data_IF_486224055507
#
_entry.id   IF_486224055507
#
_cell.length_a   1.000
_cell.length_b   1.000
_cell.length_c   1.000
_cell.angle_alpha   90.00
_cell.angle_beta   90.00
_cell.angle_gamma   90.00
#
_symmetry.space_group_name_H-M   'P 1'
#
loop_
_entity.id
_entity.type
_entity.pdbx_description
1 polymer ?
#
# COMPACT_ATOMS: atom_id res chain seq x y z
N UNK A 1 -5.27 29.47 18.92
CA UNK A 1 -4.55 29.63 19.92
C UNK A 1 -3.50 31.26 20.68
N UNK A 2 -2.98 31.75 19.55
CA UNK A 2 -3.17 33.88 19.99
C UNK A 2 -4.38 34.58 20.77
N UNK A 3 -5.22 34.31 20.30
CA UNK A 3 -6.65 34.80 20.72
C UNK A 3 -6.79 34.50 21.86
N UNK A 4 -6.90 32.88 22.12
CA UNK A 4 -6.64 32.63 23.58
C UNK A 4 -6.31 33.32 24.91
N UNK A 5 -4.34 33.35 24.25
CA UNK A 5 -3.58 34.07 24.98
C UNK A 5 -3.85 35.08 25.52
N UNK A 6 -4.42 36.01 24.25
CA UNK A 6 -4.57 37.72 24.30
C UNK A 6 -6.26 37.96 25.45
N UNK A 7 -6.69 36.96 25.31
CA UNK A 7 -7.53 36.86 26.47
C UNK A 7 -7.76 36.50 27.76
N UNK A 8 -6.82 35.60 27.89
CA UNK A 8 -6.16 35.79 29.11
C UNK A 8 -5.30 36.75 29.70
N UNK A 9 -4.71 37.35 28.81
CA UNK A 9 -3.48 38.40 29.22
C UNK A 9 -4.59 39.29 29.82
N UNK A 10 -6.00 39.54 28.79
CA UNK A 10 -6.40 40.62 29.10
C UNK A 10 -7.99 40.36 30.35
N UNK A 11 -7.35 39.09 30.52
CA UNK A 11 -8.33 38.67 32.05
C UNK A 11 -10.03 38.29 31.90
N UNK A 12 -10.41 38.29 30.05
CA UNK A 12 -11.26 38.06 30.07
C UNK A 12 -11.88 36.52 30.17
N UNK A 13 -11.67 35.35 31.21
CA UNK A 13 -12.17 34.43 31.04
C UNK A 13 -13.20 33.87 30.70
N UNK A 14 -14.35 34.54 30.55
CA UNK A 14 -16.01 34.04 30.85
C UNK A 14 -15.83 33.75 29.03
N UNK A 15 -15.10 34.39 28.22
CA UNK A 15 -15.02 34.29 26.65
C UNK A 15 -13.85 33.25 26.34
N UNK A 16 -13.35 32.43 27.24
CA UNK A 16 -11.96 31.47 26.96
C UNK A 16 -12.75 30.31 27.12
N UNK A 17 -13.29 29.59 27.33
CA UNK A 17 -13.94 28.57 27.81
C UNK A 17 -14.42 27.82 26.64
N UNK A 18 -15.36 29.10 25.59
CA UNK A 18 -15.32 28.04 24.19
C UNK A 18 -14.29 27.80 23.15
N UNK A 19 -13.51 28.43 23.21
CA UNK A 19 -12.23 28.63 22.58
C UNK A 19 -11.41 27.42 22.94
N UNK A 20 -11.38 27.24 24.48
CA UNK A 20 -10.45 26.03 24.87
C UNK A 20 -11.36 24.71 24.15
N UNK A 21 -12.31 25.11 24.33
CA UNK A 21 -13.54 23.51 23.85
C UNK A 21 -12.85 22.99 22.72
N UNK A 22 -13.17 24.58 21.52
CA UNK A 22 -12.67 24.37 20.27
C UNK A 22 -11.29 23.68 19.91
N UNK A 23 -10.32 24.21 20.60
CA UNK A 23 -9.29 23.87 20.08
C UNK A 23 -8.99 22.34 21.14
N UNK A 24 -9.51 21.79 22.06
CA UNK A 24 -8.99 20.65 22.17
C UNK A 24 -9.72 19.79 21.56
N UNK A 25 -10.74 19.88 20.70
CA UNK A 25 -10.97 19.26 19.35
C UNK A 25 -10.73 19.43 18.11
N UNK A 26 -9.68 20.00 18.09
CA UNK A 26 -8.93 20.39 16.86
C UNK A 26 -7.61 19.41 16.96
N UNK A 27 -7.27 18.49 17.81
CA UNK A 27 -6.42 17.42 18.03
C UNK A 27 -6.23 16.50 16.88
N UNK A 28 -5.42 16.74 15.98
CA UNK A 28 -4.81 15.91 14.82
C UNK A 28 -4.32 14.60 15.38
N UNK A 29 -3.91 13.64 14.07
CA UNK A 29 -3.69 11.97 14.58
C UNK A 29 -2.35 12.05 15.26
N UNK A 30 -2.30 11.06 16.31
CA UNK A 30 -1.18 11.17 17.31
C UNK A 30 -1.08 12.01 18.60
N UNK A 31 -2.00 13.16 18.55
CA UNK A 31 -1.83 13.49 19.84
C UNK A 31 -1.27 15.35 19.77
N UNK A 32 -0.92 14.94 17.96
CA UNK A 32 -0.45 16.33 18.08
C UNK A 32 -1.43 17.69 17.05
N UNK A 33 -0.67 18.61 16.82
CA UNK A 33 -2.07 19.81 16.22
C UNK A 33 -1.55 19.66 14.76
N UNK A 34 -1.18 18.08 13.92
CA UNK A 34 -0.29 18.86 12.54
C UNK A 34 0.93 19.09 12.50
N UNK A 35 1.26 20.68 12.52
CA UNK A 35 3.05 20.96 12.66
C UNK A 35 2.98 21.08 14.15
N UNK A 36 4.47 21.24 14.29
CA UNK A 36 4.87 21.36 16.02
C UNK A 36 4.95 23.00 15.98
N UNK A 37 4.46 24.20 15.36
CA UNK A 37 3.84 25.60 15.50
C UNK A 37 2.83 25.44 15.96
N UNK A 38 1.64 24.42 15.77
CA UNK A 38 0.11 24.90 15.87
C UNK A 38 0.41 24.03 17.48
N UNK A 39 1.08 22.82 17.34
CA UNK A 39 1.50 21.97 18.93
C UNK A 39 1.43 22.53 20.08
N UNK A 40 3.00 23.54 19.51
CA UNK A 40 3.22 24.19 20.54
C UNK A 40 2.46 25.61 21.39
N UNK A 41 1.76 26.32 19.81
CA UNK A 41 0.96 26.81 20.84
C UNK A 41 -0.07 26.95 21.15
N UNK A 42 -0.61 25.69 20.95
CA UNK A 42 -2.23 25.04 21.51
C UNK A 42 -1.49 25.00 22.81
N UNK A 43 -0.56 23.70 22.79
CA UNK A 43 -0.13 23.80 24.55
C UNK A 43 -0.10 24.59 25.17
N UNK A 44 0.96 25.93 24.58
CA UNK A 44 1.49 27.01 25.77
C UNK A 44 -0.31 27.48 25.89
N UNK A 45 -1.36 27.75 24.80
CA UNK A 45 -2.59 28.28 25.33
C UNK A 45 -3.08 27.63 26.13
N UNK A 46 -3.61 26.38 25.95
CA UNK A 46 -3.95 25.20 27.15
C UNK A 46 -3.76 25.11 28.46
N UNK A 47 -2.14 25.57 28.71
CA UNK A 47 -1.53 25.52 29.97
C UNK A 47 -1.93 26.42 30.54
N UNK A 48 -1.11 27.84 29.76
CA UNK A 48 -2.11 28.85 30.08
C UNK A 48 -2.83 29.19 30.88
N UNK A 49 -4.13 28.89 30.33
CA UNK A 49 -6.01 28.85 30.52
C UNK A 49 -5.58 28.17 31.77
N UNK A 50 -5.30 27.07 31.90
CA UNK A 50 -5.50 25.80 33.49
C UNK A 50 -4.61 26.75 34.68
N UNK A 51 -3.34 27.29 34.32
CA UNK A 51 -2.85 28.22 35.13
C UNK A 51 -3.43 29.51 36.14
N UNK A 52 -4.30 30.15 34.71
CA UNK A 52 -5.18 31.37 34.90
C UNK A 52 -6.29 31.24 35.50
N UNK A 53 -7.12 29.87 35.03
CA UNK A 53 -8.57 30.06 35.82
C UNK A 53 -8.43 28.82 36.67
N UNK A 54 -8.57 28.95 37.90
CA UNK A 54 -8.71 27.35 38.81
C UNK A 54 -10.26 26.90 38.02
N UNK A 55 -9.42 25.52 38.46
CA UNK A 55 -10.26 24.36 38.14
C UNK A 55 -10.82 24.29 39.48
N UNK A 56 -12.57 23.83 39.03
CA UNK A 56 -13.24 22.69 40.29
C UNK A 56 -12.40 21.57 40.26
N UNK A 57 -11.85 21.70 41.60
CA UNK A 57 -11.02 20.65 42.41
C UNK A 57 -11.13 19.26 41.83
N UNK A 58 -13.13 19.02 41.92
CA UNK A 58 -13.82 17.54 42.01
C UNK A 58 -13.48 16.65 40.63
N UNK A 59 -12.46 16.05 40.67
CA UNK A 59 -12.72 14.69 39.68
C UNK A 59 -12.67 13.24 40.02
N UNK A 60 -14.56 12.66 39.87
CA UNK A 60 -14.62 11.25 40.19
C UNK A 60 -15.83 10.96 39.03
N UNK A 61 -15.16 10.63 37.61
CA UNK A 61 -15.56 10.52 36.33
C UNK A 61 -15.37 8.45 36.20
N UNK A 62 -16.80 7.74 35.56
CA UNK A 62 -16.97 6.65 35.86
C UNK A 62 -16.84 6.58 34.41
N UNK A 63 -16.40 5.45 33.84
CA UNK A 63 -16.17 5.54 32.21
C UNK A 63 -16.78 4.48 31.64
N UNK A 64 -17.54 3.99 30.72
CA UNK A 64 -17.67 2.80 30.99
C UNK A 64 -17.84 2.74 29.38
N UNK A 65 -17.02 1.81 28.54
CA UNK A 65 -16.93 1.56 26.95
C UNK A 65 -17.42 0.16 27.10
N UNK A 66 -18.32 -0.08 25.89
CA UNK A 66 -19.24 -1.04 25.38
C UNK A 66 -18.62 -1.19 24.29
N UNK A 67 -18.09 -2.43 23.93
CA UNK A 67 -17.33 -2.84 22.80
C UNK A 67 -18.77 -4.06 22.22
N UNK A 68 -19.01 -3.89 21.08
CA UNK A 68 -19.93 -5.24 20.38
C UNK A 68 -19.52 -6.48 20.37
N UNK A 69 -18.46 -6.57 20.66
CA UNK A 69 -18.15 -7.89 20.42
C UNK A 69 -17.39 -8.51 21.27
N UNK A 70 -17.65 -7.86 22.66
CA UNK A 70 -17.17 -7.97 24.20
C UNK A 70 -17.95 -8.02 25.00
N UNK A 71 -18.13 -9.49 25.71
CA UNK A 71 -19.16 -9.85 26.76
C UNK A 71 -19.17 -8.86 28.23
N UNK A 72 -17.64 -8.09 28.46
CA UNK A 72 -18.02 -6.93 29.68
C UNK A 72 -17.53 -5.32 29.28
N UNK A 73 -18.20 -4.42 29.64
CA UNK A 73 -17.66 -3.20 28.98
C UNK A 73 -16.13 -3.33 29.74
N UNK A 74 -15.74 -1.93 29.66
CA UNK A 74 -14.51 -1.37 29.85
C UNK A 74 -14.87 -0.95 31.26
N UNK A 75 -14.34 -0.78 32.07
CA UNK A 75 -14.42 0.21 33.14
C UNK A 75 -13.57 0.86 33.12
N UNK A 76 -13.73 2.40 33.37
CA UNK A 76 -12.36 2.99 34.23
C UNK A 76 -12.69 4.05 35.48
N UNK A 77 -11.95 4.15 36.54
CA UNK A 77 -12.51 5.78 37.02
C UNK A 77 -11.03 6.74 37.58
N UNK A 78 -11.85 7.81 36.73
CA UNK A 78 -10.36 8.90 36.95
C UNK A 78 -10.84 9.71 38.34
N UNK A 79 -10.19 9.51 39.26
CA UNK A 79 -10.11 10.96 39.83
C UNK A 79 -8.93 11.72 40.04
N UNK A 80 -9.04 12.41 41.49
CA UNK A 80 -8.10 13.56 41.30
C UNK A 80 -6.45 12.95 41.43
N UNK A 81 -6.56 11.98 41.83
CA UNK A 81 -4.96 11.19 41.98
C UNK A 81 -4.54 10.16 40.77
N UNK A 82 -5.72 9.78 40.10
CA UNK A 82 -4.82 9.38 38.62
C UNK A 82 -5.32 10.23 37.35
N UNK A 83 -5.65 11.22 37.39
CA UNK A 83 -6.32 12.41 36.76
C UNK A 83 -6.06 12.62 35.56
N UNK A 84 -4.20 12.57 35.64
CA UNK A 84 -3.16 12.88 34.63
C UNK A 84 -2.49 11.64 33.60
N UNK A 85 -3.08 10.11 34.43
CA UNK A 85 -2.39 9.15 33.92
C UNK A 85 -3.63 8.64 32.32
N UNK A 86 -3.49 8.26 31.23
CA UNK A 86 -3.85 8.13 30.02
C UNK A 86 -4.17 6.62 30.35
N UNK A 87 -5.26 6.50 29.93
CA UNK A 87 -6.10 4.73 29.86
C UNK A 87 -6.21 4.82 28.43
N UNK A 88 -5.73 3.24 27.89
CA UNK A 88 -5.50 3.19 26.23
C UNK A 88 -6.72 1.30 26.50
N UNK A 89 -7.66 1.53 25.53
CA UNK A 89 -8.17 0.55 25.13
C UNK A 89 -8.25 0.27 23.46
N UNK A 90 -7.64 -1.57 23.28
CA UNK A 90 -7.81 -1.72 21.45
C UNK A 90 -8.79 -2.56 21.18
N UNK A 91 -8.69 -2.92 20.01
CA UNK A 91 -9.95 -3.61 19.26
C UNK A 91 -9.25 -3.94 17.90
N UNK A 92 -9.29 -5.13 17.45
CA UNK A 92 -8.79 -5.54 16.08
C UNK A 92 -9.90 -5.05 15.28
N UNK A 93 -11.29 -4.87 15.10
CA UNK A 93 -12.09 -4.74 14.33
C UNK A 93 -12.77 -2.99 14.73
N UNK A 94 -12.97 -2.29 13.38
CA UNK A 94 -13.72 -1.45 13.20
C UNK A 94 -15.10 -1.21 13.01
N UNK A 95 -15.86 -1.07 14.72
CA UNK A 95 -16.87 -1.36 14.96
C UNK A 95 -17.37 0.20 15.87
N UNK A 96 -19.20 0.16 15.52
CA UNK A 96 -19.35 1.58 16.61
C UNK A 96 -18.99 1.66 18.00
N UNK A 97 -18.94 2.17 18.77
CA UNK A 97 -18.43 1.80 20.28
C UNK A 97 -19.42 2.81 21.14
N UNK A 98 -19.99 2.78 21.74
CA UNK A 98 -20.50 3.48 23.07
C UNK A 98 -19.88 3.58 23.96
N UNK A 99 -19.81 5.12 24.50
CA UNK A 99 -19.29 5.54 25.67
C UNK A 99 -20.15 5.93 26.61
N UNK A 100 -20.37 5.82 28.12
CA UNK A 100 -21.03 6.02 28.99
C UNK A 100 -20.00 6.89 29.88
N UNK A 101 -20.54 7.98 30.42
CA UNK A 101 -19.20 8.67 31.84
C UNK A 101 -20.14 9.48 32.53
N UNK A 102 -20.14 9.05 33.76
CA UNK A 102 -21.07 9.38 34.70
C UNK A 102 -20.36 10.03 36.04
N UNK A 103 -20.90 11.31 36.68
CA UNK A 103 -19.93 11.93 37.69
C UNK A 103 -19.38 13.47 37.58
N UNK A 104 -18.71 13.81 37.92
CA UNK A 104 -18.01 14.61 37.89
C UNK A 104 -16.77 15.30 37.68
N UNK A 105 -16.37 16.07 36.87
CA UNK A 105 -15.18 16.17 36.17
C UNK A 105 -15.12 16.56 34.46
N UNK A 106 -14.17 16.93 34.14
CA UNK A 106 -14.24 16.75 32.79
C UNK A 106 -12.90 15.81 32.06
N UNK A 107 -13.46 15.31 30.96
CA UNK A 107 -12.19 14.14 30.59
C UNK A 107 -11.77 14.58 29.34
N UNK A 108 -11.14 14.09 28.26
CA UNK A 108 -10.99 13.99 26.43
C UNK A 108 -11.39 12.21 26.33
N UNK A 109 -12.21 12.11 25.33
CA UNK A 109 -11.86 10.48 24.68
C UNK A 109 -11.24 10.60 23.53
N UNK A 110 -10.52 9.94 22.79
CA UNK A 110 -9.85 9.91 21.73
C UNK A 110 -9.79 8.62 21.11
N UNK A 111 -11.22 8.82 20.01
CA UNK A 111 -10.40 7.43 19.06
C UNK A 111 -9.79 7.25 17.77
N UNK A 112 -8.97 6.20 17.84
CA UNK A 112 -7.60 6.39 16.66
C UNK A 112 -8.03 4.94 15.85
N UNK A 113 -8.28 4.45 14.52
CA UNK A 113 -8.32 3.43 13.75
C UNK A 113 -7.17 3.64 13.08
N UNK A 114 -6.18 2.45 13.51
CA UNK A 114 -5.05 2.45 12.73
C UNK A 114 -5.36 1.72 11.36
N UNK A 115 -5.18 1.40 10.26
CA UNK A 115 -5.59 0.65 8.82
C UNK A 115 -4.54 0.86 7.49
N UNK A 116 -4.68 -0.41 7.08
CA UNK A 116 -3.80 0.33 5.58
C UNK A 116 -4.90 0.73 4.40
N UNK A 117 -4.54 2.41 4.27
CA UNK A 117 -5.54 2.40 3.48
C UNK A 117 -4.54 2.38 1.84
N UNK A 118 -5.75 2.46 0.96
CA UNK A 118 -5.07 2.69 -0.57
C UNK A 118 -4.94 4.43 -0.91
N UNK A 119 -3.97 5.07 -1.17
CA UNK A 119 -3.54 5.90 -1.63
C UNK A 119 -4.68 6.81 -2.28
N UNK A 120 -5.26 7.92 -1.58
CA UNK A 120 -6.44 8.60 -1.49
C UNK A 120 -5.94 9.33 -3.16
N UNK A 121 -6.85 9.53 -3.61
CA UNK A 121 -7.10 10.07 -5.14
C UNK A 121 -6.11 11.22 -5.01
N UNK A 122 -6.66 12.77 -4.49
CA UNK A 122 -6.62 13.49 -3.80
C UNK A 122 -4.76 13.89 -3.63
N UNK A 123 -3.94 12.68 -3.15
CA UNK A 123 -2.78 12.82 -3.34
C UNK A 123 -2.16 11.94 -4.19
N UNK A 124 -2.78 11.35 -5.14
CA UNK A 124 -2.21 10.88 -6.36
C UNK A 124 -2.08 11.80 -7.48
N UNK A 125 -3.38 12.59 -7.14
CA UNK A 125 -3.80 13.78 -8.16
C UNK A 125 -2.69 15.38 -7.90
N UNK A 126 -2.18 15.28 -6.44
CA UNK A 126 -0.86 16.11 -6.41
C UNK A 126 -1.41 17.39 -6.70
N UNK A 127 -2.66 18.15 -6.08
CA UNK A 127 -3.39 19.10 -6.29
C UNK A 127 -2.13 20.91 -5.81
N UNK A 128 -1.33 20.67 -4.84
CA UNK A 128 -0.50 21.75 -4.79
C UNK A 128 1.11 21.33 -5.35
N UNK A 129 1.42 20.40 -5.71
CA UNK A 129 2.85 19.84 -5.74
C UNK A 129 2.93 19.46 -7.22
N UNK A 130 3.92 19.52 -8.36
CA UNK A 130 4.24 18.92 -9.33
C UNK A 130 5.71 18.29 -9.09
N UNK A 131 5.30 16.54 -8.70
CA UNK A 131 6.07 15.84 -7.83
C UNK A 131 6.24 15.01 -9.48
N UNK A 132 7.63 14.67 -9.87
CA UNK A 132 8.22 13.58 -10.52
C UNK A 132 9.45 13.12 -9.90
N UNK A 133 9.36 11.59 -9.81
CA UNK A 133 10.27 10.72 -9.78
C UNK A 133 10.47 9.99 -10.88
N UNK A 134 11.97 9.57 -10.72
CA UNK A 134 12.47 8.74 -11.85
C UNK A 134 13.81 7.92 -11.30
N UNK A 135 14.04 6.59 -11.71
CA UNK A 135 15.18 5.78 -11.57
C UNK A 135 15.57 5.22 -12.24
N UNK A 136 17.20 5.49 -11.89
CA UNK A 136 17.62 4.61 -13.33
C UNK A 136 19.07 3.78 -12.66
N UNK A 137 18.33 2.68 -13.33
CA UNK A 137 19.91 1.66 -13.19
C UNK A 137 21.17 1.77 -13.63
N UNK A 138 22.06 1.93 -13.31
CA UNK A 138 23.88 2.15 -13.39
C UNK A 138 24.65 0.81 -12.88
N UNK A 139 24.92 0.23 -13.75
CA UNK A 139 26.16 -0.91 -13.34
C UNK A 139 27.42 -0.25 -12.20
N UNK A 140 27.53 0.01 -11.29
CA UNK A 140 28.68 0.41 -11.17
C UNK A 140 28.77 -0.06 -9.94
N UNK A 141 30.39 -1.00 -10.21
CA UNK A 141 31.20 -1.53 -9.38
C UNK A 141 30.09 -3.17 -9.03
N UNK A 142 30.47 -3.76 -8.23
CA UNK A 142 30.02 -5.16 -8.17
C UNK A 142 28.23 -4.87 -7.24
N UNK A 143 28.26 -3.99 -7.00
CA UNK A 143 26.75 -4.01 -6.01
C UNK A 143 25.71 -2.99 -6.86
N UNK A 144 24.91 -3.59 -7.03
CA UNK A 144 23.36 -2.92 -7.83
C UNK A 144 23.28 -1.54 -6.90
N UNK A 145 23.36 -0.29 -8.04
CA UNK A 145 23.22 0.84 -7.45
C UNK A 145 22.06 1.58 -8.68
N UNK A 146 21.36 2.24 -7.67
CA UNK A 146 20.16 3.21 -8.77
C UNK A 146 19.86 4.47 -8.07
N UNK A 147 20.05 5.14 -9.59
CA UNK A 147 20.19 6.42 -9.02
C UNK A 147 18.55 7.13 -9.28
N UNK A 148 18.10 7.96 -8.44
CA UNK A 148 17.00 7.99 -7.89
C UNK A 148 16.56 10.21 -8.02
N UNK A 149 16.47 10.06 -9.05
CA UNK A 149 16.30 11.62 -9.53
C UNK A 149 14.49 12.28 -8.89
N UNK A 150 14.52 12.67 -8.19
CA UNK A 150 13.08 13.97 -7.96
C UNK A 150 13.29 14.93 -8.03
N UNK A 151 12.14 15.72 -9.15
CA UNK A 151 11.90 16.65 -9.26
C UNK A 151 10.70 17.30 -8.59
N UNK A 152 10.51 18.46 -8.49
CA UNK A 152 9.51 19.22 -7.55
C UNK A 152 9.12 20.07 -8.03
N UNK A 153 7.87 20.86 -7.73
CA UNK A 153 7.51 22.55 -8.50
C UNK A 153 6.15 22.93 -7.28
N UNK A 154 5.82 23.90 -6.90
CA UNK A 154 5.22 24.15 -6.24
C UNK A 154 3.98 24.82 -7.58
N UNK A 155 2.69 24.66 -7.47
CA UNK A 155 1.58 25.01 -7.95
C UNK A 155 1.22 26.04 -7.76
N UNK A 156 1.19 26.74 -5.91
CA UNK A 156 0.98 28.01 -5.80
C UNK A 156 1.32 29.04 -6.46
N UNK A 157 0.89 30.88 -6.14
CA UNK A 157 1.06 31.74 -6.24
C UNK A 157 2.15 32.63 -6.27
N UNK A 158 2.79 31.90 -4.79
CA UNK A 158 4.12 31.86 -4.33
C UNK A 158 5.13 30.99 -4.32
N UNK A 159 6.26 31.13 -3.89
CA UNK A 159 7.29 29.54 -3.94
C UNK A 159 6.29 29.39 -2.46
N UNK A 160 6.43 28.35 -2.07
CA UNK A 160 6.39 27.53 -0.86
C UNK A 160 7.41 27.63 0.13
N UNK A 161 7.00 27.78 1.23
CA UNK A 161 7.88 27.97 2.58
C UNK A 161 8.87 26.56 2.79
N UNK A 162 9.45 25.83 3.94
CA UNK A 162 9.84 25.19 4.14
C UNK A 162 9.17 23.62 3.90
N UNK A 163 9.19 23.06 3.35
CA UNK A 163 8.96 21.39 2.57
C UNK A 163 9.85 20.69 2.93
N UNK A 164 9.29 19.27 3.72
CA UNK A 164 9.66 18.14 3.33
C UNK A 164 9.66 16.88 2.07
N UNK A 165 10.51 16.32 1.62
CA UNK A 165 10.47 15.08 0.92
C UNK A 165 10.90 14.32 2.05
N UNK A 166 9.90 13.18 2.00
CA UNK A 166 10.09 11.70 2.70
C UNK A 166 9.65 10.83 1.74
N UNK A 167 11.06 10.20 1.89
CA UNK A 167 11.63 9.04 0.54
C UNK A 167 11.61 8.14 1.19
N UNK A 168 10.46 6.99 1.43
CA UNK A 168 10.89 5.45 1.80
C UNK A 168 12.00 4.98 0.26
N UNK A 169 12.59 3.95 1.03
CA UNK A 169 13.63 3.09 -0.13
C UNK A 169 12.95 1.84 -0.18
N UNK A 170 13.26 1.45 -1.77
CA UNK A 170 13.33 0.19 -2.10
C UNK A 170 13.51 -0.82 -1.09
N UNK A 171 13.00 -2.25 -1.14
CA UNK A 171 13.46 -3.04 0.28
C UNK A 171 14.57 -3.60 -0.51
N UNK A 172 15.72 -3.40 0.77
CA UNK A 172 17.43 -3.85 0.37
C UNK A 172 18.13 -2.88 -0.16
N UNK A 173 17.96 -1.53 -0.35
CA UNK A 173 18.27 -0.21 -0.67
C UNK A 173 18.18 0.48 0.13
N UNK A 174 19.80 1.00 0.51
CA UNK A 174 20.12 2.33 1.27
C UNK A 174 20.50 3.32 0.71
N UNK A 175 20.28 4.66 1.23
CA UNK A 175 20.91 6.16 0.03
C UNK A 175 22.37 6.01 0.66
N UNK A 176 23.10 6.63 -0.46
CA UNK A 176 24.74 6.97 -0.82
C UNK A 176 24.27 8.17 -0.03
N UNK A 177 25.26 8.10 1.45
CA UNK A 177 25.69 9.30 2.55
C UNK A 177 26.42 10.66 1.93
N UNK A 178 27.30 9.84 0.92
CA UNK A 178 28.15 11.01 0.40
C UNK A 178 27.39 11.91 -0.27
N UNK A 179 26.78 11.37 -1.32
CA UNK A 179 25.47 12.23 -1.92
C UNK A 179 24.85 13.19 -1.52
N UNK A 180 23.53 12.69 0.03
CA UNK A 180 23.72 13.66 0.37
C UNK A 180 24.37 14.83 1.09
N UNK A 181 25.53 14.38 1.77
CA UNK A 181 26.52 15.72 2.05
C UNK A 181 26.87 16.39 1.10
N UNK A 182 27.06 15.72 -0.38
CA UNK A 182 27.22 16.77 -0.96
C UNK A 182 25.78 17.82 -1.40
N UNK A 183 24.83 17.30 -1.45
CA UNK A 183 23.64 18.20 -1.60
C UNK A 183 23.21 19.26 -0.43
N UNK A 184 23.86 18.74 0.85
CA UNK A 184 23.15 19.24 2.22
C UNK A 184 24.45 20.82 2.27
N UNK A 185 26.22 19.73 2.21
CA UNK A 185 27.08 20.70 2.52
C UNK A 185 27.67 21.62 1.24
N UNK A 186 27.23 21.42 0.01
CA UNK A 186 27.72 22.34 -1.03
C UNK A 186 27.27 23.62 -1.41
N UNK A 187 27.83 24.41 -2.71
CA UNK A 187 27.61 25.87 -2.66
C UNK A 187 26.33 26.12 -3.22
N UNK A 188 25.91 25.75 -3.64
CA UNK A 188 24.87 25.68 -3.83
C UNK A 188 23.41 25.64 -2.96
N UNK A 189 23.90 24.54 -2.21
CA UNK A 189 23.13 23.86 -0.88
C UNK A 189 21.76 23.58 -1.26
N UNK A 190 21.32 23.00 -1.97
CA UNK A 190 19.73 22.19 -2.55
C UNK A 190 19.35 21.55 -1.25
N UNK A 191 19.74 21.44 -0.34
CA UNK A 191 18.96 20.60 0.75
C UNK A 191 19.58 21.37 1.99
N UNK A 192 18.78 21.28 3.21
CA UNK A 192 18.43 22.20 4.39
C UNK A 192 19.23 21.12 5.37
N UNK A 193 18.73 20.24 5.40
CA UNK A 193 19.27 18.79 6.30
C UNK A 193 18.46 18.22 5.56
N UNK A 194 18.92 16.29 6.14
CA UNK A 194 18.61 15.17 5.50
C UNK A 194 18.37 14.10 7.01
N UNK A 195 17.90 13.45 7.43
CA UNK A 195 17.84 12.50 8.14
C UNK A 195 16.98 11.28 7.24
N UNK A 196 17.98 10.20 7.80
CA UNK A 196 18.09 8.98 7.49
C UNK A 196 17.35 8.48 8.80
N UNK A 197 16.30 7.56 8.80
CA UNK A 197 15.63 7.05 9.90
C UNK A 197 16.00 5.08 10.16
N UNK A 198 16.73 5.58 11.19
CA UNK A 198 17.18 4.09 11.48
C UNK A 198 16.64 2.96 12.32
N UNK A 199 15.04 3.56 12.99
CA UNK A 199 14.57 2.68 13.34
C UNK A 199 14.24 1.35 12.68
N UNK A 200 14.58 0.07 13.61
CA UNK A 200 13.95 -1.55 12.74
C UNK A 200 12.93 -1.85 12.34
N UNK A 201 11.86 -0.83 12.08
CA UNK A 201 10.38 -0.73 11.60
C UNK A 201 10.66 -0.43 9.99
N UNK A 202 10.70 -1.48 9.03
CA UNK A 202 9.92 -1.45 7.89
C UNK A 202 10.70 -0.29 7.14
N UNK A 203 11.43 0.08 6.16
CA UNK A 203 12.22 0.58 5.13
C UNK A 203 12.51 1.43 5.71
N UNK A 204 13.82 1.45 5.44
CA UNK A 204 14.76 3.27 5.58
C UNK A 204 14.04 4.18 4.86
N UNK A 205 13.65 4.77 5.76
CA UNK A 205 13.21 6.40 5.53
C UNK A 205 13.92 7.09 5.61
N UNK A 206 14.15 8.25 4.74
CA UNK A 206 14.91 9.18 4.05
C UNK A 206 13.88 10.75 4.13
N UNK A 207 13.98 11.60 5.05
CA UNK A 207 13.39 13.02 5.42
C UNK A 207 14.52 14.03 5.18
N UNK A 208 13.90 14.67 3.94
CA UNK A 208 14.69 15.45 3.04
C UNK A 208 14.24 17.03 3.38
N UNK A 209 14.62 17.90 4.09
CA UNK A 209 13.90 19.23 4.71
C UNK A 209 15.20 20.26 3.40
N UNK A 210 13.89 20.68 2.72
CA UNK A 210 14.31 21.79 1.84
C UNK A 210 13.66 23.45 2.50
N UNK A 211 14.44 24.41 2.30
CA UNK A 211 14.17 25.57 2.69
C UNK A 211 12.92 25.95 1.88
N UNK A 212 12.78 26.04 0.76
CA UNK A 212 11.78 26.57 -0.18
C UNK A 212 11.84 25.60 -1.35
N UNK A 213 10.20 25.80 -2.03
CA UNK A 213 10.17 25.18 -3.48
C UNK A 213 10.07 26.23 -4.42
N UNK A 214 10.28 26.52 -5.28
CA UNK A 214 9.82 27.10 -6.58
C UNK A 214 8.48 27.13 -7.52
N UNK A 215 7.44 28.14 -7.16
CA UNK A 215 6.39 28.23 -8.27
C UNK A 215 6.57 27.93 -10.09
N UNK A 216 7.90 28.73 -10.00
CA UNK A 216 8.15 28.95 -11.28
C UNK A 216 8.73 27.71 -12.26
N UNK A 217 10.19 27.14 -11.89
CA UNK A 217 10.78 26.32 -11.63
C UNK A 217 11.12 24.93 -11.05
N UNK A 218 11.47 23.89 -12.30
CA UNK A 218 11.46 22.56 -11.28
C UNK A 218 12.77 22.50 -10.38
N UNK A 219 12.54 22.23 -9.21
CA UNK A 219 14.19 22.16 -8.28
C UNK A 219 13.66 20.43 -8.09
N UNK A 220 15.44 20.16 -8.93
CA UNK A 220 15.48 18.50 -8.69
C UNK A 220 16.70 18.59 -8.24
N UNK A 221 16.70 17.09 -7.30
CA UNK A 221 17.89 16.23 -7.00
C UNK A 221 18.33 15.10 -7.14
N UNK A 222 19.24 14.72 -6.91
CA UNK A 222 19.27 12.86 -7.26
C UNK A 222 20.71 12.78 -6.72
N UNK A 223 20.42 10.93 -6.15
CA UNK A 223 20.95 11.03 -5.08
C UNK A 223 21.12 9.32 -5.96
N UNK A 224 22.07 8.28 -5.48
CA UNK A 224 22.55 7.02 -5.52
C UNK A 224 21.73 6.32 -3.94
N UNK A 225 21.66 5.37 -4.96
CA UNK A 225 21.02 3.92 -3.60
C UNK A 225 21.64 2.94 -4.47
N UNK A 226 22.19 2.56 -2.96
CA UNK A 226 22.86 0.92 -3.01
C UNK A 226 22.23 -0.35 -2.40
N UNK A 227 22.53 -1.17 -3.47
CA UNK A 227 21.63 -2.89 -2.49
C UNK A 227 22.45 -3.27 -1.79
N UNK A 228 22.17 -3.20 -0.50
CA UNK A 228 22.91 -3.89 1.07
C UNK A 228 22.46 -5.67 0.62
N UNK A 229 20.94 -5.85 0.28
CA UNK A 229 20.68 -7.34 0.37
C UNK A 229 19.84 -7.80 -0.80
N UNK A 230 19.81 -8.65 -1.36
CA UNK A 230 19.28 -9.46 -2.77
C UNK A 230 17.61 -9.56 -1.92
N UNK A 231 16.62 -9.46 -2.74
CA UNK A 231 15.40 -9.49 -2.66
C UNK A 231 14.66 -10.11 -3.72
N UNK A 232 13.86 -11.81 -3.85
CA UNK A 232 13.32 -12.11 -5.12
C UNK A 232 12.71 -10.96 -5.38
N UNK A 233 11.34 -10.56 -5.06
CA UNK A 233 10.74 -9.29 -5.47
C UNK A 233 10.86 -7.70 -4.23
N UNK A 234 11.53 -6.68 -5.36
CA UNK A 234 11.70 -5.14 -4.86
C UNK A 234 10.34 -4.80 -4.90
N UNK A 235 10.13 -4.24 -3.31
CA UNK A 235 8.53 -3.50 -3.33
C UNK A 235 8.83 -2.04 -4.07
N UNK A 236 7.77 -1.50 -4.11
CA UNK A 236 7.94 -0.39 -5.25
C UNK A 236 8.24 0.47 -3.68
N UNK A 237 8.51 1.74 -4.01
CA UNK A 237 8.91 2.98 -2.64
C UNK A 237 8.39 3.83 -3.13
N UNK A 238 7.72 5.07 -2.44
CA UNK A 238 6.89 6.11 -2.63
C UNK A 238 7.96 7.50 -2.20
N UNK A 239 7.68 8.52 -2.88
CA UNK A 239 8.63 9.54 -2.57
C UNK A 239 7.11 10.33 -1.95
N UNK A 240 7.32 10.95 -1.02
CA UNK A 240 5.77 12.04 -0.59
C UNK A 240 6.39 13.28 -0.26
N UNK A 241 5.96 14.53 -0.74
CA UNK A 241 6.51 16.02 -0.57
C UNK A 241 4.94 16.87 0.20
N UNK A 242 5.39 17.53 1.09
CA UNK A 242 4.32 18.35 1.70
C UNK A 242 4.60 19.49 2.14
N UNK A 243 4.53 20.90 2.73
CA UNK A 243 4.79 21.82 3.47
C UNK A 243 5.10 21.24 4.88
N UNK A 244 6.07 22.02 5.66
CA UNK A 244 5.88 21.56 6.83
C UNK A 244 4.86 22.26 7.93
N UNK A 245 3.89 23.01 7.07
CA UNK A 245 2.98 24.03 7.95
C UNK A 245 1.80 23.27 7.91
N UNK A 246 1.23 23.45 6.98
CA UNK A 246 -0.20 22.19 5.94
C UNK A 246 0.26 20.62 5.75
N UNK A 247 -0.01 19.68 6.33
CA UNK A 247 0.22 18.43 5.84
C UNK A 247 -0.71 17.61 4.99
N UNK A 248 -1.85 18.41 5.09
CA UNK A 248 -2.78 18.21 4.59
C UNK A 248 -2.49 17.72 2.96
N UNK A 249 -1.95 18.60 2.76
CA UNK A 249 -1.64 19.22 0.80
C UNK A 249 -0.46 18.45 0.48
N UNK A 250 -0.53 17.11 0.64
CA UNK A 250 0.76 16.05 0.16
C UNK A 250 0.54 15.45 -1.17
N UNK A 251 1.45 14.73 -1.62
CA UNK A 251 1.72 14.55 -3.07
C UNK A 251 2.71 13.76 -2.74
N UNK A 252 1.82 12.31 -3.35
CA UNK A 252 2.66 10.81 -3.08
C UNK A 252 3.00 10.17 -4.76
N UNK A 253 4.03 10.33 -4.95
CA UNK A 253 4.11 9.30 -6.50
C UNK A 253 5.37 7.97 -6.07
N UNK A 254 4.77 6.94 -6.53
CA UNK A 254 5.19 5.55 -6.19
C UNK A 254 6.77 5.68 -7.56
N UNK A 255 7.61 5.08 -7.08
CA UNK A 255 8.80 4.39 -8.22
C UNK A 255 9.34 2.77 -7.80
N UNK A 256 9.45 2.72 -8.90
CA UNK A 256 10.41 1.07 -9.17
C UNK A 256 11.28 1.07 -10.20
N UNK A 257 12.55 0.44 -10.27
CA UNK A 257 13.21 0.58 -11.41
C UNK A 257 12.92 -0.25 -12.89
N UNK A 258 11.94 -0.98 -13.00
CA UNK A 258 11.18 -1.51 -14.23
C UNK A 258 10.16 -1.64 -14.67
N UNK A 259 9.42 -0.89 -13.60
CA UNK A 259 8.50 -0.56 -13.46
C UNK A 259 7.41 1.16 -13.92
N UNK A 260 7.31 1.58 -15.06
CA UNK A 260 6.46 2.64 -15.46
C UNK A 260 5.90 3.38 -14.36
N UNK A 261 5.69 4.87 -13.43
CA UNK A 261 4.86 5.00 -12.49
C UNK A 261 4.65 3.94 -11.01
N UNK A 262 6.02 2.97 -10.92
CA UNK A 262 6.36 2.17 -9.49
C UNK A 262 5.07 1.85 -8.93
N UNK A 263 3.81 1.46 -9.86
CA UNK A 263 2.80 0.79 -8.87
C UNK A 263 2.98 -1.07 -9.12
N UNK A 264 2.26 -1.61 -8.44
CA UNK A 264 2.67 -2.95 -9.30
C UNK A 264 1.19 -3.41 -10.82
N UNK A 265 1.87 -4.42 -11.04
CA UNK A 265 0.83 -5.11 -12.23
C UNK A 265 -0.21 -5.54 -12.01
N UNK A 266 -1.50 -4.95 -12.11
CA UNK A 266 -2.60 -5.48 -11.92
C UNK A 266 -3.67 -5.29 -12.95
N UNK A 267 -4.42 -6.65 -13.16
CA UNK A 267 -5.19 -6.61 -14.08
C UNK A 267 -6.87 -6.04 -13.90
N UNK A 268 -7.41 -5.06 -14.09
CA UNK A 268 -8.09 -4.12 -13.89
C UNK A 268 -9.27 -4.36 -14.72
N UNK A 269 -10.68 -4.37 -14.24
CA UNK A 269 -11.79 -4.25 -14.89
C UNK A 269 -12.97 -3.72 -14.49
N UNK A 270 -13.50 -2.20 -15.09
CA UNK A 270 -13.80 -1.08 -14.23
C UNK A 270 -13.12 -1.16 -12.51
N UNK A 271 -13.97 -1.18 -11.07
CA UNK A 271 -13.39 -1.00 -10.28
C UNK A 271 -12.45 -2.36 -9.56
N UNK A 272 -12.55 -3.08 -9.85
CA UNK A 272 -11.79 -4.32 -9.30
C UNK A 272 -10.71 -5.19 -9.88
N UNK A 273 -9.86 -5.09 -9.17
CA UNK A 273 -8.84 -5.38 -10.01
C UNK A 273 -7.93 -6.43 -9.24
N UNK A 274 -7.18 -7.28 -9.80
CA UNK A 274 -6.45 -8.39 -9.79
C UNK A 274 -4.99 -8.06 -9.54
N UNK A 275 -4.50 -8.40 -8.21
CA UNK A 275 -2.96 -8.78 -8.82
C UNK A 275 -2.32 -9.43 -9.64
N UNK A 276 -1.25 -9.18 -10.37
CA UNK A 276 -0.71 -9.63 -11.66
C UNK A 276 1.23 -9.60 -11.09
N UNK A 277 1.57 -9.47 -10.26
CA UNK A 277 3.04 -9.49 -10.09
C UNK A 277 3.87 -10.50 -10.10
N UNK A 278 2.57 -11.92 -10.02
CA UNK A 278 2.91 -13.38 -10.40
C UNK A 278 3.36 -13.38 -11.62
N UNK A 279 4.13 -14.97 -11.76
CA UNK A 279 4.57 -15.76 -12.82
C UNK A 279 3.06 -16.44 -13.83
N UNK A 280 3.11 -16.04 -15.18
CA UNK A 280 2.20 -15.62 -16.18
C UNK A 280 2.07 -17.02 -16.14
N UNK A 281 2.39 -18.05 -15.76
CA UNK A 281 1.26 -19.49 -15.72
C UNK A 281 2.85 -20.69 -15.15
N UNK A 282 1.55 -21.67 -14.37
CA UNK A 282 2.37 -22.58 -13.69
C UNK A 282 3.74 -23.24 -14.17
N UNK A 283 3.76 -23.52 -15.67
CA UNK A 283 4.99 -24.42 -16.31
C UNK A 283 6.27 -23.08 -15.85
N UNK A 284 6.18 -22.06 -16.02
CA UNK A 284 7.35 -21.74 -15.74
C UNK A 284 8.39 -21.69 -14.19
N UNK A 285 7.78 -22.25 -13.36
CA UNK A 285 8.02 -22.43 -12.33
C UNK A 285 8.77 -24.57 -12.41
N UNK A 286 8.57 -25.27 -13.37
CA UNK A 286 9.12 -26.24 -13.97
C UNK A 286 10.36 -26.50 -13.93
N UNK A 287 11.69 -27.08 -13.27
CA UNK A 287 12.50 -27.30 -13.78
C UNK A 287 12.05 -28.58 -14.43
N UNK A 288 12.67 -29.22 -15.53
CA UNK A 288 12.93 -30.38 -16.09
C UNK A 288 12.17 -30.45 -17.26
N UNK A 289 11.77 -31.81 -18.01
CA UNK A 289 10.42 -31.97 -19.07
C UNK A 289 9.29 -32.37 -18.08
N UNK A 290 8.11 -32.04 -18.67
CA UNK A 290 7.15 -32.28 -18.11
C UNK A 290 6.82 -33.63 -18.95
N UNK A 291 6.71 -34.65 -17.87
CA UNK A 291 5.77 -35.83 -18.08
C UNK A 291 4.58 -35.90 -17.83
N UNK A 292 3.99 -37.43 -18.54
CA UNK A 292 2.58 -37.71 -18.03
C UNK A 292 2.03 -37.80 -16.49
N UNK A 293 2.87 -38.15 -15.76
CA UNK A 293 2.97 -38.26 -14.06
C UNK A 293 3.00 -36.76 -13.81
N UNK A 294 3.57 -35.90 -14.43
CA UNK A 294 3.64 -34.65 -13.29
C UNK A 294 2.98 -33.47 -14.12
N UNK A 295 1.92 -34.00 -15.08
CA UNK A 295 0.91 -33.41 -15.45
C UNK A 295 -0.53 -33.87 -14.64
N UNK A 296 0.03 -35.45 -14.51
CA UNK A 296 -1.34 -35.81 -13.61
C UNK A 296 -1.26 -35.22 -12.27
N UNK A 297 0.01 -35.48 -11.59
CA UNK A 297 -0.22 -34.89 -10.23
C UNK A 297 -0.56 -33.49 -10.12
N UNK A 298 0.30 -32.44 -10.98
CA UNK A 298 -0.38 -31.00 -10.75
C UNK A 298 -1.66 -30.78 -10.83
N UNK A 299 -2.70 -32.03 -12.38
CA UNK A 299 -4.17 -31.30 -11.95
C UNK A 299 -4.89 -31.85 -11.10
N UNK A 300 -4.17 -32.81 -10.34
CA UNK A 300 -5.11 -33.58 -9.06
C UNK A 300 -4.73 -32.97 -8.16
N UNK A 301 -4.05 -31.92 -7.74
CA UNK A 301 -3.87 -31.28 -6.79
C UNK A 301 -5.21 -30.33 -6.11
N UNK A 302 -5.62 -30.42 -4.75
CA UNK A 302 -6.42 -29.79 -4.11
C UNK A 302 -6.93 -28.54 -4.22
N UNK A 303 -7.93 -27.93 -4.88
CA UNK A 303 -8.39 -26.84 -5.67
C UNK A 303 -8.38 -27.07 -6.84
N UNK A 304 -7.90 -27.55 -7.89
CA UNK A 304 -7.47 -27.68 -9.41
C UNK A 304 -9.34 -28.08 -9.57
N UNK A 305 -9.38 -27.68 -10.70
CA UNK A 305 -11.09 -28.06 -11.45
C UNK A 305 -10.19 -28.66 -12.42
N UNK A 306 -10.90 -30.24 -12.70
CA UNK A 306 -10.43 -30.64 -14.02
C UNK A 306 -11.46 -31.64 -14.52
N UNK A 307 -12.16 -31.28 -15.37
CA UNK A 307 -13.69 -31.83 -16.31
C UNK A 307 -13.74 -32.55 -17.63
N UNK A 308 -13.88 -33.67 -18.21
CA UNK A 308 -14.62 -34.66 -19.00
C UNK A 308 -14.17 -33.92 -20.58
N UNK A 309 -13.36 -34.09 -21.14
CA UNK A 309 -12.91 -34.26 -22.96
C UNK A 309 -13.07 -32.69 -23.26
N UNK A 310 -11.63 -32.25 -23.37
CA UNK A 310 -11.65 -31.19 -24.45
C UNK A 310 -12.73 -29.76 -23.89
N UNK A 311 -11.70 -29.14 -23.43
CA UNK A 311 -12.65 -28.09 -23.11
C UNK A 311 -13.35 -28.90 -21.57
N UNK A 312 -12.99 -27.98 -20.55
CA UNK A 312 -14.16 -27.32 -19.88
C UNK A 312 -14.00 -27.06 -18.14
N UNK A 313 -14.38 -26.41 -17.39
CA UNK A 313 -14.24 -26.00 -16.06
C UNK A 313 -15.20 -26.12 -15.16
N UNK A 314 -15.19 -26.95 -13.73
CA UNK A 314 -16.24 -27.45 -13.18
C UNK A 314 -17.41 -26.62 -12.51
N UNK A 315 -17.37 -25.43 -12.50
CA UNK A 315 -18.38 -24.42 -12.15
C UNK A 315 -18.79 -23.60 -12.69
N UNK A 316 -19.22 -24.27 -14.24
CA UNK A 316 -20.06 -23.28 -15.16
C UNK A 316 -21.16 -24.58 -15.71
N UNK A 317 -22.32 -24.34 -15.25
CA UNK A 317 -23.49 -25.34 -15.69
C UNK A 317 -23.62 -24.95 -17.20
N UNK A 318 -23.18 -25.47 -18.12
CA UNK A 318 -23.18 -25.65 -19.37
C UNK A 318 -21.98 -25.18 -20.42
N UNK A 319 -20.77 -26.13 -20.20
CA UNK A 319 -19.58 -25.58 -20.90
C UNK A 319 -19.49 -26.56 -22.09
N UNK A 320 -20.29 -26.39 -23.23
CA UNK A 320 -20.20 -26.90 -24.39
C UNK A 320 -20.58 -26.16 -25.68
N UNK A 321 -19.78 -25.50 -26.17
CA UNK A 321 -20.28 -24.76 -27.35
C UNK A 321 -20.23 -23.07 -26.99
N UNK A 322 -19.99 -22.61 -25.81
CA UNK A 322 -20.13 -21.24 -25.38
C UNK A 322 -18.65 -20.64 -25.10
N UNK A 323 -18.57 -19.34 -26.09
CA UNK A 323 -16.76 -18.86 -25.68
C UNK A 323 -16.59 -18.40 -24.70
N UNK A 324 -15.58 -18.64 -23.88
CA UNK A 324 -15.22 -18.01 -22.53
C UNK A 324 -13.74 -16.92 -22.81
N UNK A 325 -14.01 -15.84 -22.01
CA UNK A 325 -12.84 -15.01 -22.25
C UNK A 325 -11.81 -15.40 -21.24
N UNK A 326 -10.34 -15.51 -21.59
CA UNK A 326 -9.01 -15.92 -20.64
C UNK A 326 -8.84 -14.35 -21.40
N UNK A 327 -7.90 -13.70 -20.06
CA UNK A 327 -7.66 -12.56 -19.72
C UNK A 327 -6.13 -12.47 -18.80
N UNK A 328 -5.47 -12.44 -19.77
CA UNK A 328 -4.17 -12.41 -18.82
C UNK A 328 -3.31 -10.79 -19.37
N UNK A 329 -2.21 -10.58 -18.16
CA UNK A 329 -1.45 -9.23 -18.64
C UNK A 329 -0.72 -9.26 -19.47
N UNK A 330 -0.41 -7.62 -19.81
CA UNK A 330 0.35 -7.85 -21.47
C UNK A 330 1.47 -8.43 -21.41
N UNK A 331 2.28 -8.45 -20.15
CA UNK A 331 3.37 -8.72 -19.69
C UNK A 331 3.80 -10.23 -20.29
N UNK A 332 2.46 -11.15 -20.11
CA UNK A 332 2.55 -12.51 -19.94
C UNK A 332 2.54 -12.47 -21.48
N UNK A 333 1.91 -11.28 -22.60
CA UNK A 333 1.65 -11.69 -23.76
C UNK A 333 2.75 -12.84 -24.78
N UNK A 334 4.75 -12.08 -24.37
CA UNK A 334 5.35 -12.89 -24.85
C UNK A 334 5.75 -13.97 -24.20
N UNK A 335 5.58 -14.70 -23.35
CA UNK A 335 5.85 -15.49 -22.54
C UNK A 335 4.53 -17.05 -23.13
N UNK A 336 3.78 -16.50 -23.52
CA UNK A 336 2.41 -17.42 -23.22
C UNK A 336 2.34 -17.67 -25.04
N UNK A 337 2.80 -16.47 -25.71
CA UNK A 337 2.67 -16.64 -27.31
C UNK A 337 1.45 -17.98 -27.76
N UNK A 338 0.34 -17.23 -27.68
CA UNK A 338 -1.07 -17.95 -27.73
C UNK A 338 -1.48 -17.72 -29.26
N UNK A 339 -2.18 -18.84 -30.19
CA UNK A 339 -2.33 -19.04 -31.39
C UNK A 339 -3.66 -18.75 -31.86
N UNK A 340 -3.94 -17.57 -33.04
CA UNK A 340 -5.33 -18.07 -33.66
C UNK A 340 -5.81 -19.30 -33.83
N UNK A 341 -6.54 -19.84 -33.52
CA UNK A 341 -7.06 -21.46 -34.45
C UNK A 341 -6.40 -22.84 -34.04
N UNK A 342 -5.36 -22.58 -32.62
CA UNK A 342 -5.05 -23.59 -32.25
C UNK A 342 -5.78 -23.74 -30.66
N UNK A 343 -5.75 -25.32 -30.83
CA UNK A 343 -5.76 -25.84 -29.37
C UNK A 343 -5.00 -25.73 -28.12
N UNK A 344 -5.73 -25.77 -26.94
CA UNK A 344 -4.85 -25.45 -25.90
C UNK A 344 -5.74 -26.28 -25.13
N UNK A 345 -4.24 -27.29 -24.29
CA UNK A 345 -4.84 -28.30 -22.89
C UNK A 345 -4.45 -26.75 -21.73
N UNK A 346 -6.10 -26.99 -20.86
CA UNK A 346 -6.20 -25.67 -20.26
C UNK A 346 -6.68 -26.03 -18.67
N UNK A 347 -6.13 -25.75 -17.78
CA UNK A 347 -6.49 -26.41 -16.28
C UNK A 347 -6.13 -24.63 -15.14
N UNK A 348 -6.67 -24.69 -14.53
CA UNK A 348 -6.47 -23.51 -13.26
C UNK A 348 -7.56 -24.10 -11.70
N UNK A 349 -7.47 -22.98 -10.78
CA UNK A 349 -7.80 -22.86 -9.69
C UNK A 349 -9.07 -22.13 -9.78
N UNK A 350 -10.17 -22.63 -8.67
CA UNK A 350 -11.27 -21.80 -8.51
C UNK A 350 -10.98 -19.90 -8.37
N UNK A 351 -9.99 -19.94 -7.58
CA UNK A 351 -9.94 -18.56 -7.71
C UNK A 351 -9.29 -17.80 -8.97
N UNK A 352 -8.92 -18.42 -10.13
CA UNK A 352 -8.88 -18.36 -11.65
C UNK A 352 -10.09 -17.41 -12.12
N UNK A 353 -11.22 -17.99 -11.49
CA UNK A 353 -12.49 -17.19 -11.94
C UNK A 353 -12.86 -15.85 -11.54
N UNK A 354 -13.21 -15.10 -12.48
CA UNK A 354 -13.72 -13.74 -12.36
C UNK A 354 -15.07 -13.45 -12.68
N UNK A 355 -16.04 -13.43 -11.82
CA UNK A 355 -17.34 -13.44 -11.86
C UNK A 355 -17.61 -11.92 -12.40
N UNK A 356 -17.95 -11.91 -14.04
CA UNK A 356 -18.61 -10.78 -14.38
C UNK A 356 -20.32 -11.21 -13.90
N UNK A 357 -21.33 -9.97 -14.37
CA UNK A 357 -22.30 -9.83 -13.93
C UNK A 357 -23.45 -10.86 -14.92
N UNK A 358 -23.06 -11.44 -15.83
CA UNK A 358 -23.85 -12.44 -16.58
C UNK A 358 -22.75 -13.62 -17.17
N UNK A 359 -21.34 -13.65 -17.14
CA UNK A 359 -20.61 -14.40 -17.99
C UNK A 359 -19.34 -14.57 -17.49
N UNK A 360 -19.03 -16.05 -16.59
CA UNK A 360 -17.55 -16.11 -16.24
C UNK A 360 -16.59 -15.90 -17.37
N UNK A 361 -15.65 -15.08 -16.64
CA UNK A 361 -14.12 -14.83 -17.01
C UNK A 361 -13.14 -15.48 -16.54
N UNK A 362 -12.05 -15.98 -17.47
CA UNK A 362 -10.70 -16.88 -16.53
C UNK A 362 -9.51 -16.02 -16.54
N UNK A 363 -8.94 -15.91 -15.22
CA UNK A 363 -7.91 -15.00 -15.29
C UNK A 363 -6.85 -15.94 -15.11
N UNK A 364 -5.89 -15.88 -16.43
CA UNK A 364 -4.31 -16.93 -16.64
C UNK A 364 -3.83 -15.83 -15.65
N UNK A 365 -3.42 -16.83 -14.57
CA UNK A 365 -2.10 -16.43 -13.74
C UNK A 365 -0.99 -17.42 -13.11
N UNK A 366 -0.38 -17.40 -11.97
CA UNK A 366 0.81 -18.21 -11.74
C UNK A 366 0.03 -20.22 -11.04
N UNK A 367 -0.78 -20.07 -11.13
CA UNK A 367 -1.69 -21.51 -11.09
C UNK A 367 -2.78 -21.88 -12.17
N UNK A 368 -2.50 -21.43 -13.58
CA UNK A 368 -2.91 -21.78 -14.37
C UNK A 368 -1.94 -22.55 -15.97
N UNK A 369 -2.58 -23.46 -16.18
CA UNK A 369 -2.33 -24.34 -16.81
C UNK A 369 -2.09 -24.44 -18.47
N UNK A 370 -1.35 -23.92 -19.32
CA UNK A 370 -1.43 -24.05 -20.67
C UNK A 370 -0.69 -24.32 -21.52
N UNK A 371 -0.75 -25.42 -22.04
CA UNK A 371 -0.17 -25.97 -23.19
C UNK A 371 -0.97 -26.26 -24.36
N UNK A 372 0.02 -26.02 -25.91
CA UNK A 372 -0.38 -25.93 -26.69
C UNK A 372 -0.71 -27.49 -27.49
N UNK A 373 -2.26 -28.00 -27.41
CA UNK A 373 -2.45 -29.24 -28.19
C UNK A 373 -2.19 -29.41 -29.62
N UNK A 374 -1.02 -30.09 -30.23
CA UNK A 374 -0.94 -30.25 -31.49
C UNK A 374 -2.04 -31.04 -32.03
N UNK A 375 -2.30 -30.31 -33.61
CA UNK A 375 -3.29 -30.90 -34.77
C UNK A 375 -2.66 -32.18 -34.95
N UNK A 376 -3.85 -33.11 -35.81
CA UNK A 376 -3.32 -34.07 -36.26
C UNK A 376 -2.92 -34.36 -37.24
N UNK A 377 -2.75 -33.79 -37.95
CA UNK A 377 -1.42 -33.48 -38.88
C UNK A 377 0.13 -32.96 -38.15
N UNK A 378 0.09 -32.12 -36.90
CA UNK A 378 1.46 -32.04 -36.38
C UNK A 378 2.14 -32.91 -35.29
N UNK A 379 0.87 -33.78 -35.27
CA UNK A 379 0.90 -35.02 -34.14
C UNK A 379 1.77 -36.18 -35.43
N UNK A 380 1.92 -36.20 -36.45
CA UNK A 380 2.49 -36.92 -37.48
C UNK A 380 4.07 -36.90 -37.20
N UNK A 381 4.69 -35.37 -36.74
CA UNK A 381 5.70 -35.48 -36.77
C UNK A 381 6.31 -35.83 -35.65
N UNK A 382 7.74 -36.56 -36.00
CA UNK A 382 8.65 -37.30 -34.68
C UNK A 382 8.49 -36.71 -33.57
N UNK A 383 8.85 -34.92 -33.37
CA UNK A 383 9.10 -34.43 -32.40
C UNK A 383 7.64 -34.03 -31.52
N UNK A 384 6.47 -34.37 -32.57
CA UNK A 384 5.11 -34.31 -31.32
C UNK A 384 4.43 -35.29 -30.94
N UNK A 385 5.05 -36.48 -31.62
CA UNK A 385 4.27 -37.95 -31.52
C UNK A 385 3.63 -38.30 -30.30
N UNK A 386 5.22 -38.20 -29.70
CA UNK A 386 5.30 -38.30 -28.25
C UNK A 386 4.46 -37.31 -27.17
N UNK A 387 4.37 -36.37 -27.49
CA UNK A 387 3.52 -35.40 -26.80
C UNK A 387 2.16 -35.89 -27.19
N UNK A 388 1.13 -35.95 -28.23
CA UNK A 388 0.21 -36.20 -28.46
C UNK A 388 -0.01 -37.70 -28.01
N UNK A 389 0.34 -38.66 -28.05
CA UNK A 389 0.25 -39.96 -26.87
C UNK A 389 0.11 -39.69 -25.73
N UNK A 390 1.17 -39.29 -24.83
CA UNK A 390 0.97 -38.65 -24.03
C UNK A 390 -0.33 -37.72 -23.11
N UNK A 391 -0.76 -37.06 -23.74
CA UNK A 391 -2.00 -36.36 -24.00
C UNK A 391 -3.51 -36.93 -24.23
N UNK A 392 -3.89 -38.08 -24.93
CA UNK A 392 -4.69 -38.85 -25.53
C UNK A 392 -4.72 -39.79 -23.70
N UNK A 393 -3.20 -40.43 -23.11
CA UNK A 393 -3.36 -41.33 -22.23
C UNK A 393 -3.71 -39.93 -20.79
N UNK A 394 -3.25 -39.25 -21.26
CA UNK A 394 -3.90 -38.23 -19.61
C UNK A 394 -5.75 -38.22 -19.91
N UNK A 395 -5.64 -37.46 -21.44
CA UNK A 395 -6.99 -37.29 -21.49
C UNK A 395 -8.48 -38.62 -20.78
N UNK A 396 -7.39 -39.72 -21.01
CA UNK A 396 -8.54 -40.92 -21.09
C UNK A 396 -8.23 -41.33 -19.50
N UNK A 397 -6.68 -41.29 -18.98
CA UNK A 397 -6.56 -41.35 -17.13
C UNK A 397 -7.59 -40.78 -16.44
N UNK A 398 -7.53 -39.08 -16.95
CA UNK A 398 -8.58 -38.47 -16.36
C UNK A 398 -10.10 -38.43 -16.42
N UNK A 399 -10.84 -38.99 -17.46
CA UNK A 399 -11.78 -39.52 -17.83
C UNK A 399 -12.39 -40.66 -17.51
N UNK A 400 -11.36 -41.46 -16.90
CA UNK A 400 -12.02 -43.16 -16.58
C UNK A 400 -11.96 -42.98 -14.85
N UNK A 401 -10.55 -42.85 -14.44
CA UNK A 401 -10.38 -43.09 -13.35
C UNK A 401 -10.03 -41.55 -12.01
N UNK A 402 -9.89 -40.55 -12.83
CA UNK A 402 -10.08 -39.21 -12.25
C UNK A 402 -8.81 -39.00 -11.04
N UNK A 403 -8.72 -37.97 -10.43
CA UNK A 403 -7.77 -38.25 -9.06
C UNK A 403 -7.74 -38.99 -8.04
N UNK A 404 -6.24 -39.74 -7.71
CA UNK A 404 -6.60 -40.54 -6.51
C UNK A 404 -6.87 -39.35 -5.48
N UNK A 405 -7.72 -40.08 -4.60
CA UNK A 405 -8.18 -39.51 -3.09
C UNK A 405 -6.71 -39.65 -2.09
#
# INVERSE_FOLDING_TARGET
SYALLALLKMKKYELAGPIVKWLREQNYYGGGYGSTQATIMVFQALAQYQIDVPQQKDMDLDISILLPRRASPINYKIINQNALVARTAETKWNEEITVKAEGTGQGTLTVMTIYNAKLPEDESQCKKFDLRVSVEEKPEGAMRSVYIKICIRFLGVVDATMSIIDVSMLTGFSPDVEDLKRLSQGVDRYISKFEIDKAPSDRGNLMIYLDKVSHREDECLQFKAHQYFEVGLIQPASVTVYDYYTIDDRCTKFYHPSKEGGLFNKICHGEVCRCAEESCFMQQKIEGPITLNKRMEEACQPGVDYGKSVIWIWTDENPQGKTRQFISHVKCRDSLRLELNKDYLIWGLNTDLWPRKAELSYIIGKDTWIEKWPNEDECQEPDFQKLCQEFLEFSEAMTMFGCPT
#
